data_IF_588575921528
#
_entry.id   IF_588575921528
#
_cell.length_a   1.000
_cell.length_b   1.000
_cell.length_c   1.000
_cell.angle_alpha   90.00
_cell.angle_beta   90.00
_cell.angle_gamma   90.00
#
_symmetry.space_group_name_H-M   'P 1'
#
loop_
_entity.id
_entity.type
_entity.pdbx_description
1 polymer ?
#
# COMPACT_ATOMS: atom_id res chain seq x y z
N UNK A 1 -44.80 -53.14 -24.83
CA UNK A 1 -45.36 -52.38 -25.18
C UNK A 1 -45.25 -50.49 -25.04
N UNK A 2 -44.98 -50.17 -26.31
CA UNK A 2 -44.50 -48.59 -25.91
C UNK A 2 -42.72 -47.98 -26.44
N UNK A 3 -42.20 -48.39 -26.97
CA UNK A 3 -40.87 -47.43 -27.53
C UNK A 3 -41.48 -46.20 -27.18
N UNK A 4 -40.26 -45.42 -27.12
CA UNK A 4 -40.05 -43.90 -27.72
C UNK A 4 -38.97 -43.51 -27.88
N UNK A 5 -38.78 -43.51 -29.10
CA UNK A 5 -37.28 -42.72 -30.01
C UNK A 5 -37.37 -41.50 -30.10
N UNK A 6 -36.39 -40.81 -29.68
CA UNK A 6 -36.07 -39.53 -30.34
C UNK A 6 -36.41 -37.95 -29.92
N UNK A 7 -35.21 -37.08 -29.83
CA UNK A 7 -35.12 -36.13 -30.30
C UNK A 7 -33.36 -35.38 -30.45
N UNK A 8 -33.15 -35.12 -31.40
CA UNK A 8 -31.74 -34.65 -30.96
C UNK A 8 -31.81 -33.03 -30.40
N UNK A 9 -30.68 -32.94 -29.73
CA UNK A 9 -30.52 -31.35 -29.01
C UNK A 9 -28.76 -31.52 -28.86
N UNK A 10 -28.36 -30.86 -30.00
CA UNK A 10 -26.86 -29.90 -30.28
C UNK A 10 -26.95 -29.13 -29.25
N UNK A 11 -26.23 -29.74 -28.15
CA UNK A 11 -25.39 -28.64 -27.22
C UNK A 11 -24.15 -28.52 -28.21
N UNK A 12 -24.70 -26.95 -28.74
CA UNK A 12 -23.55 -26.05 -29.37
C UNK A 12 -22.62 -26.17 -28.34
N UNK A 13 -21.30 -26.59 -29.05
CA UNK A 13 -19.66 -26.24 -28.33
C UNK A 13 -19.72 -24.76 -27.69
N UNK A 14 -20.57 -24.75 -26.23
CA UNK A 14 -20.49 -23.26 -25.35
C UNK A 14 -19.55 -23.21 -25.30
N UNK A 15 -19.12 -22.01 -26.37
CA UNK A 15 -17.99 -20.89 -25.85
C UNK A 15 -17.27 -21.44 -24.47
N UNK A 16 -16.17 -21.54 -24.85
CA UNK A 16 -15.35 -22.02 -23.05
C UNK A 16 -15.83 -20.74 -22.51
N UNK A 17 -16.31 -20.54 -21.41
CA UNK A 17 -16.34 -19.40 -20.50
C UNK A 17 -14.95 -19.13 -20.37
N UNK A 18 -14.37 -18.74 -21.08
CA UNK A 18 -12.54 -17.63 -20.36
C UNK A 18 -13.46 -16.86 -19.55
N UNK A 19 -13.25 -17.60 -18.36
CA UNK A 19 -13.73 -16.90 -16.77
C UNK A 19 -12.44 -15.46 -17.12
N UNK A 20 -12.67 -14.43 -17.91
CA UNK A 20 -11.87 -13.60 -17.92
C UNK A 20 -12.00 -13.25 -16.44
N UNK A 21 -11.37 -13.88 -15.56
CA UNK A 21 -10.93 -12.81 -14.09
C UNK A 21 -10.50 -11.43 -14.24
N UNK A 22 -11.49 -10.57 -14.39
CA UNK A 22 -11.11 -9.18 -14.36
C UNK A 22 -10.35 -8.77 -13.05
N UNK A 23 -9.69 -9.22 -12.24
CA UNK A 23 -9.17 -8.35 -11.22
C UNK A 23 -8.46 -7.32 -11.90
N UNK A 24 -8.87 -6.98 -10.69
CA UNK A 24 -7.45 -5.29 -10.90
C UNK A 24 -6.22 -5.49 -10.21
N UNK A 25 -5.47 -5.32 -11.30
CA UNK A 25 -3.84 -5.20 -10.72
C UNK A 25 -3.65 -4.19 -10.76
N UNK A 26 -3.10 -4.03 -9.37
CA UNK A 26 -2.20 -2.93 -8.74
C UNK A 26 -0.57 -3.05 -9.37
N UNK A 27 -0.49 -1.99 -9.87
CA UNK A 27 0.46 -2.15 -10.53
C UNK A 27 2.24 -0.89 -9.26
N UNK A 28 1.42 0.26 -8.44
CA UNK A 28 2.03 1.01 -8.08
C UNK A 28 1.71 1.19 -6.52
N UNK A 29 2.30 1.79 -5.92
CA UNK A 29 2.12 2.68 -4.82
C UNK A 29 2.65 4.03 -4.47
N UNK A 30 1.91 5.48 -4.13
CA UNK A 30 2.54 6.43 -3.59
C UNK A 30 1.99 6.50 -2.52
N UNK A 31 3.13 7.16 -1.70
CA UNK A 31 2.89 7.87 -0.33
C UNK A 31 2.57 9.66 -0.82
N UNK A 32 1.49 10.16 -0.11
CA UNK A 32 1.31 11.44 0.13
C UNK A 32 1.67 12.07 1.82
N UNK A 33 2.20 12.64 2.26
CA UNK A 33 3.36 13.19 1.50
C UNK A 33 4.82 12.37 0.95
N UNK A 34 5.39 12.75 0.06
CA UNK A 34 6.47 11.48 -0.48
C UNK A 34 7.54 12.23 0.79
N UNK A 35 7.80 13.18 1.11
CA UNK A 35 8.98 13.61 1.99
C UNK A 35 8.21 14.57 3.18
N UNK A 36 8.55 13.87 4.39
CA UNK A 36 8.27 15.11 5.77
C UNK A 36 9.26 15.39 6.36
N UNK A 37 9.47 16.72 6.97
CA UNK A 37 10.92 16.93 7.92
C UNK A 37 9.46 17.37 9.18
N UNK A 38 10.14 16.58 10.84
CA UNK A 38 9.60 17.34 11.32
C UNK A 38 10.73 18.20 12.45
N UNK A 39 10.82 19.64 13.06
CA UNK A 39 11.97 20.29 13.21
C UNK A 39 12.02 20.25 14.81
N UNK A 40 11.61 19.16 15.66
CA UNK A 40 12.24 18.52 16.70
C UNK A 40 11.75 17.00 17.01
N UNK A 41 12.08 16.34 17.69
CA UNK A 41 11.89 14.81 18.22
C UNK A 41 10.35 15.03 18.96
N UNK A 42 9.48 15.75 18.46
CA UNK A 42 8.04 15.64 19.11
C UNK A 42 6.60 15.11 18.77
N UNK A 43 6.98 13.67 19.52
CA UNK A 43 5.76 12.63 19.31
C UNK A 43 4.68 13.24 19.03
N UNK A 44 4.31 15.02 19.28
CA UNK A 44 2.77 15.14 19.26
C UNK A 44 2.95 16.04 17.91
N UNK A 45 4.14 16.35 17.22
CA UNK A 45 4.23 16.57 15.54
C UNK A 45 3.85 15.29 15.24
N UNK A 46 2.80 15.29 14.00
CA UNK A 46 2.27 14.32 13.76
C UNK A 46 1.17 14.60 12.07
N UNK A 47 1.97 13.77 11.34
CA UNK A 47 1.32 13.91 10.14
C UNK A 47 0.72 12.43 9.76
N UNK A 48 -0.86 12.86 8.58
CA UNK A 48 -1.10 11.49 8.10
C UNK A 48 -0.68 11.20 6.91
N UNK A 49 -0.43 9.92 6.80
CA UNK A 49 -0.25 9.09 5.44
C UNK A 49 -0.90 9.21 4.74
N UNK A 50 -0.88 9.00 3.37
CA UNK A 50 -2.25 8.38 2.50
C UNK A 50 -1.33 7.73 1.20
N UNK A 51 -1.67 6.12 1.76
CA UNK A 51 -1.04 5.47 -0.02
C UNK A 51 -1.93 4.84 -0.84
N UNK A 52 -1.78 5.66 -2.01
CA UNK A 52 -2.97 5.92 -2.89
C UNK A 52 -2.27 4.51 -4.04
N UNK A 53 -2.85 3.71 -4.34
CA UNK A 53 -2.65 2.66 -5.38
C UNK A 53 -3.28 2.88 -6.31
N UNK A 54 -2.02 2.53 -7.92
CA UNK A 54 -2.45 2.94 -9.06
C UNK A 54 -3.05 1.12 -9.64
N UNK A 55 -4.20 1.03 -10.40
CA UNK A 55 -4.86 -0.15 -10.59
C UNK A 55 -4.52 -0.08 -12.41
N UNK A 56 -4.37 -1.20 -13.06
CA UNK A 56 -4.27 -1.54 -14.22
C UNK A 56 -5.99 -2.06 -14.46
N UNK A 57 -6.52 -2.49 -15.59
CA UNK A 57 -7.84 -2.80 -16.26
C UNK A 57 -8.80 -3.16 -15.50
N UNK A 58 -9.82 -2.60 -15.30
CA UNK A 58 -10.10 -0.93 -15.28
C UNK A 58 -9.15 -0.28 -14.53
N UNK A 59 -8.36 1.00 -15.30
CA UNK A 59 -7.54 2.08 -14.41
C UNK A 59 -8.49 2.57 -13.52
N UNK A 60 -7.76 2.37 -12.35
CA UNK A 60 -8.67 3.44 -11.21
C UNK A 60 -7.00 3.62 -9.86
N UNK A 61 -7.52 4.44 -9.45
CA UNK A 61 -6.62 4.80 -8.37
C UNK A 61 -7.50 5.03 -6.75
N UNK A 62 -6.89 3.82 -5.72
CA UNK A 62 -8.02 3.82 -4.62
C UNK A 62 -6.70 4.37 -3.08
N UNK A 63 -8.07 4.26 -2.36
CA UNK A 63 -6.86 4.39 -1.17
C UNK A 63 -6.91 3.48 -0.46
N UNK A 64 -5.73 2.85 -0.22
CA UNK A 64 -5.06 1.56 0.10
C UNK A 64 -4.67 1.71 2.19
N UNK A 65 -4.70 3.25 2.69
CA UNK A 65 -3.86 3.61 3.69
C UNK A 65 -4.52 2.68 4.93
N UNK A 66 -5.39 1.83 4.85
CA UNK A 66 -5.63 0.95 5.91
C UNK A 66 -5.88 -0.44 5.43
N UNK A 67 -5.06 -0.38 4.46
CA UNK A 67 -4.99 -1.70 3.73
C UNK A 67 -3.04 -2.15 3.81
N UNK A 68 -2.54 -1.44 3.69
CA UNK A 68 -0.96 -1.11 3.49
C UNK A 68 -0.69 -1.53 4.97
N UNK A 69 0.24 -2.56 4.56
CA UNK A 69 1.06 -2.46 6.11
C UNK A 69 2.21 -1.62 6.29
N UNK A 70 2.15 -0.73 7.23
CA UNK A 70 2.82 0.38 7.18
C UNK A 70 4.47 -0.06 8.16
N UNK A 71 5.84 0.19 7.66
CA UNK A 71 6.80 0.19 8.50
C UNK A 71 7.66 1.45 8.27
N UNK A 72 8.60 1.44 9.08
CA UNK A 72 9.96 2.06 9.50
C UNK A 72 10.97 1.21 9.30
N UNK A 73 12.35 1.74 8.33
CA UNK A 73 13.13 1.23 9.10
C UNK A 73 14.07 1.64 10.01
N UNK A 74 13.67 2.50 10.81
CA UNK A 74 14.55 3.00 11.97
C UNK A 74 13.32 3.84 12.93
N UNK A 75 12.62 3.01 13.58
CA UNK A 75 11.74 2.86 14.74
C UNK A 75 12.01 4.46 15.67
N UNK A 76 13.35 4.28 15.68
CA UNK A 76 14.14 5.17 16.78
C UNK A 76 14.35 6.43 16.23
N UNK A 77 13.79 6.95 15.25
CA UNK A 77 13.70 7.91 14.52
C UNK A 77 12.18 9.01 14.02
N UNK A 78 11.59 7.50 13.61
CA UNK A 78 9.93 8.15 13.04
C UNK A 78 9.15 6.68 13.12
N UNK A 79 8.28 6.94 14.19
CA UNK A 79 7.10 5.51 13.53
C UNK A 79 5.62 6.07 13.05
N UNK A 80 5.31 4.65 12.31
CA UNK A 80 4.30 4.72 11.89
C UNK A 80 3.01 4.07 12.32
N UNK A 81 1.55 4.50 12.48
CA UNK A 81 0.67 3.75 12.78
C UNK A 81 0.46 2.53 11.65
N UNK A 82 -0.36 1.85 11.88
CA UNK A 82 -0.99 0.83 11.12
C UNK A 82 -2.11 1.50 10.38
N UNK A 83 -2.72 2.91 10.68
CA UNK A 83 -3.44 3.48 9.84
C UNK A 83 -2.86 5.06 9.23
N UNK A 84 -1.31 4.89 9.27
CA UNK A 84 -0.98 5.45 8.23
C UNK A 84 -0.75 7.24 9.24
N UNK A 85 -1.02 7.15 10.55
CA UNK A 85 -0.49 8.28 11.14
C UNK A 85 1.35 8.27 11.54
N UNK A 86 2.01 9.02 10.87
CA UNK A 86 3.60 9.28 11.20
C UNK A 86 3.69 10.17 12.16
N UNK A 87 4.71 9.95 13.13
CA UNK A 87 5.74 10.75 14.15
C UNK A 87 6.66 10.37 14.69
N UNK A 88 7.91 11.45 14.96
CA UNK A 88 9.01 11.12 15.69
C UNK A 88 8.62 10.32 16.64
N UNK A 89 9.91 9.27 17.10
CA UNK A 89 9.85 9.09 18.37
C UNK A 89 9.72 9.47 19.50
N UNK A 90 9.70 10.49 20.00
CA UNK A 90 10.29 10.83 21.04
C UNK A 90 11.60 11.35 21.26
N UNK A 91 12.89 10.56 20.60
CA UNK A 91 14.00 10.63 21.34
C UNK A 91 15.14 10.71 20.10
N UNK A 92 14.92 10.28 18.91
CA UNK A 92 16.00 10.08 17.39
C UNK A 92 15.71 11.43 16.29
N UNK A 93 16.95 11.59 15.96
CA UNK A 93 16.89 12.26 14.95
C UNK A 93 17.81 11.82 13.68
N UNK A 94 17.38 12.16 12.69
CA UNK A 94 18.05 11.88 12.09
C UNK A 94 17.20 11.24 10.19
N UNK A 95 17.10 10.66 9.20
CA UNK A 95 16.27 9.98 8.54
C UNK A 95 16.20 8.84 8.69
N UNK A 96 14.89 8.43 8.53
CA UNK A 96 14.03 7.27 8.21
C UNK A 96 13.30 6.99 6.83
N UNK A 97 13.12 5.65 6.44
CA UNK A 97 12.55 5.49 5.31
C UNK A 97 11.02 4.88 5.91
N UNK A 98 9.93 5.72 5.68
CA UNK A 98 8.69 4.58 5.63
C UNK A 98 8.15 3.90 4.27
N UNK A 99 7.57 2.94 4.40
CA UNK A 99 7.32 2.27 3.29
C UNK A 99 5.61 1.48 4.11
N UNK A 100 5.13 1.64 2.64
CA UNK A 100 3.46 0.89 2.81
C UNK A 100 3.05 -0.33 1.58
N UNK A 101 3.55 -1.44 2.26
CA UNK A 101 3.02 -2.55 1.48
C UNK A 101 1.89 -3.49 1.07
N UNK A 102 1.90 -3.87 -0.17
CA UNK A 102 0.41 -4.60 0.02
C UNK A 102 0.79 -5.72 -1.02
N UNK A 103 0.17 -6.69 -0.56
CA UNK A 103 0.41 -8.11 -1.21
C UNK A 103 -1.07 -8.59 -1.79
N UNK A 104 -1.04 -8.50 -3.20
CA UNK A 104 -2.42 -8.93 -3.64
C UNK A 104 -3.00 -10.24 -3.19
N UNK A 105 -3.97 -10.29 -3.19
CA UNK A 105 -5.20 -11.57 -3.15
C UNK A 105 -5.04 -12.22 -4.39
N UNK A 106 -4.59 -12.24 -5.10
CA UNK A 106 -4.31 -13.22 -6.45
C UNK A 106 -3.65 -14.65 -6.06
N UNK A 107 -3.77 -15.17 -7.26
CA UNK A 107 -2.81 -16.57 -6.91
C UNK A 107 -0.97 -16.30 -7.06
N UNK A 108 -0.67 -15.54 -7.71
CA UNK A 108 0.33 -14.74 -7.63
C UNK A 108 0.91 -14.30 -6.75
N UNK A 109 0.08 -13.46 -5.33
CA UNK A 109 0.78 -13.16 -3.89
C UNK A 109 1.96 -11.57 -4.29
N UNK A 110 1.27 -10.94 -5.62
CA UNK A 110 2.36 -9.72 -5.97
C UNK A 110 2.78 -9.03 -4.77
N UNK A 111 3.71 -8.38 -4.16
CA UNK A 111 3.91 -7.80 -3.18
C UNK A 111 4.21 -6.46 -4.15
N UNK A 112 3.47 -5.21 -3.82
CA UNK A 112 4.20 -3.72 -4.51
C UNK A 112 4.27 -2.79 -2.83
N UNK A 113 5.39 -2.38 -2.92
CA UNK A 113 5.91 -1.27 -2.15
C UNK A 113 5.64 -0.10 -2.82
N UNK A 114 5.62 0.95 -1.64
CA UNK A 114 5.71 2.44 -2.10
C UNK A 114 6.57 3.32 -0.70
N UNK A 115 7.13 4.09 -1.13
CA UNK A 115 8.23 4.96 0.02
C UNK A 115 8.04 6.33 0.67
N UNK A 116 8.28 6.56 1.28
CA UNK A 116 8.44 7.73 1.60
C UNK A 116 9.30 7.67 2.77
N UNK A 117 9.92 9.49 2.68
CA UNK A 117 11.53 9.62 3.55
C UNK A 117 10.79 10.66 4.63
N UNK A 118 11.52 10.77 5.75
CA UNK A 118 10.64 11.76 6.49
C UNK A 118 12.44 11.93 7.49
N UNK A 119 12.57 12.90 7.54
CA UNK A 119 13.71 13.77 8.41
C UNK A 119 13.41 14.41 9.77
N UNK A 120 14.16 13.78 11.09
CA UNK A 120 13.91 14.52 12.33
C UNK A 120 15.40 15.14 12.27
N UNK A 121 14.69 16.49 12.64
CA UNK A 121 16.22 17.64 12.77
C UNK A 121 15.86 18.28 13.39
N UNK A 122 16.11 18.65 14.85
CA UNK A 122 16.01 19.69 16.04
C UNK A 122 17.27 20.69 15.48
N UNK A 123 17.07 21.60 14.92
CA UNK A 123 18.58 22.77 14.39
C UNK A 123 18.72 23.25 16.36
N UNK A 124 17.58 23.32 17.19
CA UNK A 124 18.26 23.30 18.54
C UNK A 124 18.96 23.00 19.31
N UNK A 125 18.97 21.47 19.21
CA UNK A 125 19.88 20.62 19.73
C UNK A 125 20.84 19.66 19.69
N UNK A 126 21.57 19.94 20.68
CA UNK A 126 23.32 19.18 19.87
C UNK A 126 23.20 17.52 19.59
N UNK A 127 22.45 16.76 20.12
CA UNK A 127 21.72 15.64 19.89
C UNK A 127 21.23 15.26 18.30
N UNK A 128 20.73 16.08 17.56
CA UNK A 128 20.84 16.21 16.61
C UNK A 128 21.75 16.47 15.39
N UNK A 129 22.11 15.69 14.45
CA UNK A 129 22.86 15.75 13.64
C UNK A 129 22.67 17.38 12.97
N UNK A 130 23.21 18.42 13.17
CA UNK A 130 23.08 19.25 12.14
C UNK A 130 23.61 19.39 10.31
N UNK A 131 22.74 19.49 9.85
CA UNK A 131 22.91 19.48 8.63
C UNK A 131 24.69 20.04 7.66
#
# INVERSE_FOLDING_TARGET
>A
MKKWLGLLGVCFAGLGLLSCSSGQQLLSISITPSTETFLAPDPAGNVQLRALGTYAHPPATKDLTGQVRWTSNTPQVAIVSNTGLLSPSGTGCGGAIISATFTTNDPTGNTVVGTMTVTVDNQADPICPQP
#
